data_IF_612805492555
#
_entry.id   IF_612805492555
#
_cell.length_a   1.000
_cell.length_b   1.000
_cell.length_c   1.000
_cell.angle_alpha   90.00
_cell.angle_beta   90.00
_cell.angle_gamma   90.00
#
_symmetry.space_group_name_H-M   'P 1'
#
loop_
_entity.id
_entity.type
_entity.pdbx_description
1 polymer ?
#
# COMPACT_ATOMS: atom_id res chain seq x y z
N UNK A 1 14.78 -14.43 -8.42
CA UNK A 1 13.72 -14.30 -9.58
C UNK A 1 12.51 -13.89 -8.34
N UNK A 2 11.95 -12.57 -8.80
CA UNK A 2 10.93 -12.33 -7.54
C UNK A 2 9.86 -11.24 -8.49
N UNK A 3 10.60 -10.61 -9.37
CA UNK A 3 10.13 -9.58 -10.43
C UNK A 3 8.67 -9.63 -10.97
N UNK A 4 8.06 -10.91 -11.02
CA UNK A 4 6.64 -10.86 -11.57
C UNK A 4 5.47 -11.26 -10.72
N UNK A 5 5.92 -11.41 -9.19
CA UNK A 5 4.85 -11.59 -8.06
C UNK A 5 5.26 -9.73 -8.04
N UNK A 6 6.51 -9.25 -7.21
CA UNK A 6 6.19 -8.05 -7.07
C UNK A 6 5.74 -6.92 -8.37
N UNK A 7 5.90 -6.88 -9.61
CA UNK A 7 4.63 -5.87 -10.37
C UNK A 7 3.68 -6.47 -10.21
N UNK A 8 3.09 -7.98 -9.86
CA UNK A 8 1.62 -8.05 -9.67
C UNK A 8 0.97 -7.64 -8.35
N UNK A 9 1.93 -7.53 -7.45
CA UNK A 9 1.47 -6.99 -6.06
C UNK A 9 1.54 -4.79 -6.49
N UNK A 10 2.31 -4.76 -7.16
CA UNK A 10 2.57 -3.10 -7.48
C UNK A 10 1.24 -2.81 -7.94
N UNK A 11 0.90 -3.64 -9.00
CA UNK A 11 -0.60 -3.46 -9.74
C UNK A 11 -1.76 -3.25 -9.28
N UNK A 12 -1.39 -4.70 -8.13
CA UNK A 12 -3.06 -4.81 -7.28
C UNK A 12 -3.29 -3.18 -6.44
N UNK A 13 -1.81 -2.68 -5.58
CA UNK A 13 -1.44 -1.38 -5.36
C UNK A 13 -2.22 -0.72 -5.74
N UNK A 14 -1.73 -0.08 -6.99
CA UNK A 14 -2.46 0.93 -7.88
C UNK A 14 -3.90 0.61 -8.08
N UNK A 15 -4.24 -0.55 -8.92
CA UNK A 15 -5.91 -0.57 -8.50
C UNK A 15 -6.57 -0.20 -7.87
N UNK A 16 -6.50 -0.91 -6.52
CA UNK A 16 -7.21 0.00 -5.03
C UNK A 16 -6.96 1.43 -4.69
N UNK A 17 -5.78 2.08 -5.00
CA UNK A 17 -5.55 3.50 -5.30
C UNK A 17 -6.70 4.27 -6.17
N UNK A 18 -6.56 3.57 -7.03
CA UNK A 18 -7.35 4.19 -8.71
C UNK A 18 -8.95 3.94 -7.69
N UNK A 19 -9.28 2.75 -7.27
CA UNK A 19 -10.88 2.56 -6.54
C UNK A 19 -11.18 3.11 -5.62
N UNK A 20 -10.11 3.74 -4.54
CA UNK A 20 -9.91 4.16 -3.30
C UNK A 20 -10.32 6.18 -3.76
N UNK A 21 -9.92 6.37 -4.49
CA UNK A 21 -9.81 7.55 -5.20
C UNK A 21 -11.17 8.01 -6.04
N UNK A 22 -11.74 7.27 -6.57
CA UNK A 22 -13.04 6.97 -7.37
C UNK A 22 -14.11 7.31 -6.70
N UNK A 23 -13.84 6.37 -5.28
CA UNK A 23 -15.21 6.15 -4.27
C UNK A 23 -15.18 7.69 -3.26
N UNK A 24 -13.87 8.70 -2.75
CA UNK A 24 -14.07 9.46 -2.19
C UNK A 24 -14.57 10.89 -3.34
N UNK A 25 -13.82 10.72 -4.59
CA UNK A 25 -14.21 12.22 -5.08
C UNK A 25 -15.54 11.80 -5.54
N UNK A 26 -16.50 10.65 -5.62
CA UNK A 26 -18.02 10.30 -6.45
C UNK A 26 -19.00 10.65 -4.75
N UNK A 27 -18.70 10.04 -4.02
CA UNK A 27 -19.38 10.21 -2.35
C UNK A 27 -18.78 11.68 -1.52
N UNK A 28 -17.75 12.46 -1.83
CA UNK A 28 -17.95 13.79 -1.49
C UNK A 28 -18.29 14.84 -2.52
N UNK A 29 -18.83 14.94 -3.88
CA UNK A 29 -19.46 15.15 -4.60
C UNK A 29 -18.78 16.25 -5.74
N UNK A 30 -17.77 15.68 -5.67
CA UNK A 30 -16.80 16.66 -6.39
C UNK A 30 -17.22 16.45 -7.81
N UNK A 31 -17.37 17.81 -8.69
CA UNK A 31 -17.68 18.04 -9.77
C UNK A 31 -16.09 18.66 -10.37
N UNK A 32 -15.86 18.14 -11.42
CA UNK A 32 -14.95 18.41 -12.35
C UNK A 32 -14.92 20.13 -13.47
N UNK A 33 -16.15 20.31 -13.28
CA UNK A 33 -16.90 21.56 -13.85
C UNK A 33 -16.90 22.80 -13.37
N UNK A 34 -16.88 22.16 -11.94
CA UNK A 34 -16.93 23.30 -11.03
C UNK A 34 -15.24 24.28 -10.95
N UNK A 35 -15.35 25.29 -10.63
CA UNK A 35 -14.20 26.00 -10.30
C UNK A 35 -13.81 26.22 -8.67
N UNK A 36 -12.47 25.85 -8.39
CA UNK A 36 -12.21 25.60 -6.39
C UNK A 36 -12.91 26.01 -5.96
N UNK A 37 -13.76 27.70 -5.82
CA UNK A 37 -14.46 28.26 -4.99
C UNK A 37 -15.57 27.66 -5.14
N UNK A 38 -16.22 26.79 -6.33
CA UNK A 38 -17.53 26.36 -6.38
C UNK A 38 -17.80 24.92 -5.77
N UNK A 39 -16.26 24.45 -5.62
CA UNK A 39 -16.36 22.57 -4.91
C UNK A 39 -16.80 22.75 -3.63
N UNK A 40 -17.95 21.90 -3.39
CA UNK A 40 -18.67 21.41 -1.95
C UNK A 40 -17.61 21.47 -0.96
N UNK A 41 -17.40 22.01 -0.05
CA UNK A 41 -16.82 21.49 1.19
C UNK A 41 -16.05 20.09 1.61
N UNK A 42 -17.30 19.64 1.31
CA UNK A 42 -17.14 18.12 1.44
C UNK A 42 -15.96 17.45 0.42
N UNK A 43 -15.88 18.12 -0.98
CA UNK A 43 -14.94 17.71 -1.92
C UNK A 43 -13.54 18.34 -1.19
N UNK A 44 -13.60 19.26 -1.05
CA UNK A 44 -12.40 19.36 -0.76
C UNK A 44 -11.60 18.78 0.41
N UNK A 45 -12.69 18.69 1.67
CA UNK A 45 -12.33 17.50 2.80
C UNK A 45 -11.91 16.37 2.32
N UNK A 46 -12.77 15.92 1.33
CA UNK A 46 -12.59 14.12 0.72
C UNK A 46 -10.73 13.97 0.05
N UNK A 47 -10.47 15.46 -1.27
CA UNK A 47 -9.11 15.42 -1.55
C UNK A 47 -7.47 15.24 -0.51
N UNK A 48 -8.03 16.26 0.82
CA UNK A 48 -7.08 16.01 1.95
C UNK A 48 -7.59 15.51 2.15
N UNK A 49 -8.39 14.19 2.76
CA UNK A 49 -8.33 12.87 3.05
C UNK A 49 -7.29 12.02 2.54
N UNK A 50 -7.26 12.28 1.10
CA UNK A 50 -6.85 11.11 0.18
C UNK A 50 -5.27 11.43 0.16
N UNK A 51 -5.00 12.60 0.08
CA UNK A 51 -3.17 13.28 0.43
C UNK A 51 -2.94 12.96 1.93
N UNK A 52 -3.53 12.44 2.98
CA UNK A 52 -3.22 12.61 4.20
C UNK A 52 -3.72 11.38 4.82
N UNK A 53 -4.72 11.62 5.63
CA UNK A 53 -5.66 10.41 6.04
C UNK A 53 -5.61 9.17 5.50
N UNK A 54 -5.48 8.79 4.29
CA UNK A 54 -5.49 7.65 3.44
C UNK A 54 -4.11 6.66 3.40
N UNK A 55 -3.12 7.72 3.16
CA UNK A 55 -1.45 7.24 2.94
C UNK A 55 -1.19 7.02 4.59
N UNK A 56 -1.75 7.35 5.60
CA UNK A 56 -0.97 7.09 6.91
C UNK A 56 -1.92 6.26 7.04
N UNK A 57 -3.63 5.55 6.99
CA UNK A 57 -3.84 4.72 7.37
C UNK A 57 -3.55 3.21 6.57
N UNK A 58 -3.17 3.39 5.46
CA UNK A 58 -2.38 2.20 5.08
C UNK A 58 -1.10 2.05 5.01
N UNK A 59 -0.30 3.02 5.82
CA UNK A 59 0.79 2.84 6.08
C UNK A 59 0.62 1.74 7.32
N UNK A 60 0.11 2.47 8.25
CA UNK A 60 -0.08 1.84 9.47
C UNK A 60 -0.61 0.24 9.58
N UNK A 61 -1.20 0.15 8.44
CA UNK A 61 -2.57 -0.96 8.44
C UNK A 61 -1.03 -2.26 7.78
N UNK A 62 0.05 -1.19 6.89
CA UNK A 62 0.96 -2.36 6.25
C UNK A 62 2.26 -2.67 7.31
N UNK A 63 2.23 -1.78 8.37
CA UNK A 63 2.95 -2.19 10.01
C UNK A 63 2.63 -3.18 10.97
N UNK A 64 1.09 -2.74 10.54
CA UNK A 64 0.67 -4.08 11.27
C UNK A 64 0.77 -5.67 11.12
N UNK A 65 0.64 -5.97 9.42
CA UNK A 65 0.67 -6.83 8.67
C UNK A 65 1.90 -7.45 8.66
N UNK A 66 3.53 -6.20 9.03
CA UNK A 66 4.53 -6.67 8.60
C UNK A 66 4.92 -7.55 10.49
N UNK A 67 3.96 -6.80 11.43
CA UNK A 67 4.28 -7.34 12.60
C UNK A 67 4.18 -8.61 12.68
N UNK A 68 2.86 -9.25 12.01
CA UNK A 68 2.86 -10.38 12.34
C UNK A 68 3.52 -11.65 10.79
N UNK A 69 4.76 -10.74 10.70
CA UNK A 69 5.41 -12.38 10.12
C UNK A 69 6.41 -12.35 10.65
N UNK A 70 6.57 -13.38 11.05
CA UNK A 70 7.50 -14.21 11.75
C UNK A 70 9.02 -14.46 11.64
N UNK A 71 10.05 -13.37 11.27
CA UNK A 71 11.06 -13.31 10.61
C UNK A 71 11.89 -12.65 11.74
N UNK A 72 12.10 -13.21 13.07
CA UNK A 72 12.72 -12.90 14.12
C UNK A 72 13.29 -13.12 14.96
N UNK A 73 14.38 -13.18 15.22
CA UNK A 73 15.14 -13.81 16.55
C UNK A 73 15.59 -15.45 16.01
N UNK A 74 15.67 -16.83 16.72
CA UNK A 74 16.65 -17.68 16.44
C UNK A 74 15.68 -18.20 14.90
N UNK A 75 14.27 -17.85 14.76
CA UNK A 75 13.89 -18.14 12.99
C UNK A 75 14.85 -17.87 12.30
N UNK A 76 15.08 -16.45 12.21
CA UNK A 76 15.78 -15.73 11.00
C UNK A 76 16.75 -16.33 10.93
N UNK A 77 17.61 -16.57 12.11
CA UNK A 77 19.05 -17.16 11.79
C UNK A 77 19.09 -18.26 11.51
N UNK A 78 17.89 -19.20 11.58
CA UNK A 78 17.46 -20.83 11.26
C UNK A 78 17.58 -21.09 9.51
N UNK A 79 16.96 -19.54 9.37
CA UNK A 79 16.33 -19.44 7.84
C UNK A 79 18.26 -18.78 6.75
N UNK A 80 18.88 -17.92 7.57
CA UNK A 80 19.66 -17.67 6.67
C UNK A 80 21.12 -18.96 6.90
N UNK A 81 20.56 -19.76 8.00
CA UNK A 81 21.97 -21.15 7.93
C UNK A 81 21.31 -22.14 7.11
N UNK A 82 20.07 -22.04 6.90
CA UNK A 82 19.77 -22.81 5.56
C UNK A 82 20.34 -22.33 4.18
N UNK A 83 20.27 -20.91 3.95
CA UNK A 83 20.33 -19.88 2.70
C UNK A 83 22.01 -20.67 2.59
N UNK A 84 22.58 -20.45 3.43
CA UNK A 84 23.95 -20.60 3.41
C UNK A 84 24.41 -21.91 2.85
N UNK A 85 23.81 -23.07 3.31
CA UNK A 85 24.25 -24.10 2.88
C UNK A 85 23.84 -24.80 1.63
N UNK A 86 22.43 -23.93 1.07
CA UNK A 86 22.09 -23.77 -0.35
C UNK A 86 23.15 -23.84 -1.28
N UNK A 87 23.24 -22.65 -0.50
CA UNK A 87 24.42 -21.62 -1.75
C UNK A 87 25.81 -22.88 -1.57
N UNK A 88 25.91 -23.26 -1.07
CA UNK A 88 27.65 -23.70 -0.55
C UNK A 88 27.37 -25.55 -1.27
N UNK A 89 26.34 -25.66 -1.73
CA UNK A 89 25.80 -27.36 -2.18
C UNK A 89 25.58 -27.09 -3.76
N UNK A 90 25.54 -25.74 -4.08
CA UNK A 90 25.29 -25.41 -5.89
C UNK A 90 26.78 -25.18 -6.51
N UNK A 91 28.11 -24.68 -6.01
CA UNK A 91 29.24 -24.46 -5.94
C UNK A 91 29.94 -25.69 -5.96
#
# INVERSE_FOLDING_TARGET
MYFGANALIIRLGISLNSLIMGLVLSKSGYDPNLPVEGQPASAILGIRALCSFIPIAATLLGIFVLRKYPLEGEYLEQVKERLKQMHATET
#
